data_IF_780728760675
#
_entry.id   IF_780728760675
#
_cell.length_a   1.000
_cell.length_b   1.000
_cell.length_c   1.000
_cell.angle_alpha   90.00
_cell.angle_beta   90.00
_cell.angle_gamma   90.00
#
_symmetry.space_group_name_H-M   'P 1'
#
loop_
_entity.id
_entity.type
_entity.pdbx_description
1 polymer ?
#
# COMPACT_ATOMS: atom_id res chain seq x y z
N UNK A 1 -12.86 -2.89 8.23
CA UNK A 1 -13.77 -4.12 9.03
C UNK A 1 -13.91 -5.57 8.11
N UNK A 2 -14.15 -6.80 8.71
CA UNK A 2 -13.84 -8.11 8.18
C UNK A 2 -15.42 -8.29 7.74
N UNK A 3 -15.81 -8.51 6.66
CA UNK A 3 -16.37 -9.37 6.41
C UNK A 3 -16.18 -10.80 5.93
N UNK A 4 -17.21 -11.41 6.23
CA UNK A 4 -17.17 -13.06 6.03
C UNK A 4 -17.13 -13.37 4.58
N UNK A 5 -16.68 -14.65 4.51
CA UNK A 5 -17.12 -14.68 2.47
C UNK A 5 -16.56 -13.74 1.49
N UNK A 6 -16.30 -13.19 1.72
CA UNK A 6 -16.20 -11.87 0.66
C UNK A 6 -14.46 -12.32 0.08
N UNK A 7 -14.10 -12.83 -0.86
CA UNK A 7 -12.78 -12.64 -1.41
C UNK A 7 -12.22 -10.95 -1.58
N UNK A 8 -13.26 -9.93 -2.02
CA UNK A 8 -13.10 -9.06 -2.30
C UNK A 8 -12.50 -8.17 -0.90
N UNK A 9 -13.05 -8.44 -0.20
CA UNK A 9 -12.90 -7.98 1.44
C UNK A 9 -11.42 -8.41 1.95
N UNK A 10 -10.67 -9.85 1.67
CA UNK A 10 -9.31 -10.23 2.03
C UNK A 10 -8.59 -9.54 1.29
N UNK A 11 -8.77 -8.51 0.11
CA UNK A 11 -7.69 -8.40 -0.96
C UNK A 11 -7.61 -7.00 -0.67
N UNK A 12 -8.67 -6.36 0.57
CA UNK A 12 -9.28 -5.04 0.42
C UNK A 12 -8.26 -4.67 1.99
N UNK A 13 -8.41 -5.55 2.79
CA UNK A 13 -7.62 -6.36 3.89
C UNK A 13 -5.95 -6.18 3.86
N UNK A 14 -5.85 -7.50 2.72
CA UNK A 14 -4.25 -7.23 2.27
C UNK A 14 -3.45 -6.34 2.24
N UNK A 15 -4.07 -5.40 0.81
CA UNK A 15 -4.21 -4.30 0.53
C UNK A 15 -3.44 -3.35 1.61
N UNK A 16 -4.59 -3.01 2.58
CA UNK A 16 -4.37 -2.57 3.97
C UNK A 16 -3.31 -2.66 5.04
N UNK A 17 -2.80 -3.87 5.12
CA UNK A 17 -1.93 -4.69 5.65
C UNK A 17 -0.66 -4.37 4.78
N UNK A 18 -0.05 -5.26 3.38
CA UNK A 18 0.47 -4.20 2.82
C UNK A 18 1.29 -3.09 3.15
N UNK A 19 0.39 -1.42 2.83
CA UNK A 19 0.43 -0.64 2.73
C UNK A 19 0.25 0.21 4.44
N UNK A 20 0.27 -0.29 5.61
CA UNK A 20 0.80 -0.48 6.72
C UNK A 20 1.98 -0.65 7.15
N UNK A 21 2.60 -2.14 6.42
CA UNK A 21 3.70 -1.93 6.38
C UNK A 21 4.99 -1.47 5.60
N UNK A 22 4.76 -0.80 4.57
CA UNK A 22 5.36 0.26 4.22
C UNK A 22 5.22 1.44 4.73
N UNK A 23 4.45 2.22 4.83
CA UNK A 23 4.84 3.51 5.27
C UNK A 23 4.88 3.51 6.91
N UNK A 24 4.72 2.23 7.93
CA UNK A 24 5.26 1.93 9.21
C UNK A 24 7.04 1.51 8.94
N UNK A 25 7.10 0.90 7.91
CA UNK A 25 9.09 0.97 7.86
C UNK A 25 9.29 1.64 7.44
N UNK A 26 9.05 2.77 6.38
CA UNK A 26 9.47 3.98 6.09
C UNK A 26 9.66 5.02 7.47
N UNK A 27 8.79 5.16 7.66
CA UNK A 27 8.63 5.92 9.55
C UNK A 27 9.46 5.79 10.34
N UNK A 28 10.06 4.05 10.47
CA UNK A 28 11.03 3.37 11.87
C UNK A 28 11.81 3.84 11.07
N UNK A 29 12.81 4.05 9.74
CA UNK A 29 13.65 4.07 9.35
C UNK A 29 14.51 5.81 9.21
N UNK A 30 13.10 6.62 9.36
CA UNK A 30 12.85 7.95 9.57
C UNK A 30 13.10 8.67 8.28
N UNK A 31 12.51 7.97 7.14
CA UNK A 31 11.97 8.48 5.76
C UNK A 31 10.49 8.09 6.01
N UNK A 32 9.90 8.78 6.61
CA UNK A 32 7.74 8.99 6.59
C UNK A 32 7.70 9.33 5.58
N UNK A 33 6.31 9.34 4.80
CA UNK A 33 6.16 9.68 3.48
C UNK A 33 4.53 9.96 3.37
N UNK A 34 3.83 9.04 3.98
CA UNK A 34 2.70 9.54 3.98
C UNK A 34 1.98 8.60 5.48
N UNK A 35 0.56 9.40 5.57
CA UNK A 35 -0.37 8.70 6.93
C UNK A 35 -1.62 8.43 6.13
N UNK A 36 -3.08 8.01 7.07
CA UNK A 36 -3.67 7.49 7.24
C UNK A 36 -4.59 8.60 8.08
N UNK A 37 -5.57 9.16 7.13
CA UNK A 37 -6.27 10.41 7.90
C UNK A 37 -7.16 9.70 9.32
N UNK A 38 -8.01 8.21 9.05
CA UNK A 38 -8.24 8.04 9.65
C UNK A 38 -7.86 7.59 11.24
N UNK A 39 -6.48 7.67 11.13
CA UNK A 39 -5.56 7.05 11.86
C UNK A 39 -4.32 8.23 12.45
N UNK A 40 -4.15 9.12 12.12
CA UNK A 40 -3.61 10.37 12.19
C UNK A 40 -3.65 11.23 13.41
N UNK A 41 -2.97 12.10 13.65
CA UNK A 41 -2.50 12.81 14.39
C UNK A 41 -1.49 13.67 14.96
N UNK A 42 -1.63 14.86 14.63
CA UNK A 42 -0.15 15.60 14.71
C UNK A 42 -0.32 17.17 15.89
N UNK A 43 0.84 17.50 15.91
CA UNK A 43 0.84 18.32 16.57
C UNK A 43 0.51 20.16 15.90
N UNK A 44 -0.57 20.46 16.45
CA UNK A 44 -0.89 21.79 15.64
C UNK A 44 0.03 22.57 15.43
N UNK A 45 1.21 22.91 15.84
CA UNK A 45 2.63 23.69 15.70
C UNK A 45 3.24 22.60 14.23
N UNK A 46 3.14 21.45 13.92
CA UNK A 46 3.57 20.90 12.71
C UNK A 46 2.77 21.14 11.46
N UNK A 47 1.32 21.55 11.64
CA UNK A 47 0.31 21.91 10.48
C UNK A 47 0.70 23.93 10.30
N UNK A 48 0.78 24.28 11.39
CA UNK A 48 1.33 25.93 11.06
C UNK A 48 2.90 26.05 10.64
N UNK A 49 3.69 25.06 10.76
CA UNK A 49 5.10 25.18 10.17
C UNK A 49 5.21 24.90 8.67
N UNK A 50 4.25 24.30 8.39
CA UNK A 50 4.12 24.09 6.77
C UNK A 50 2.96 24.95 6.25
N UNK A 51 2.26 25.64 6.76
CA UNK A 51 1.06 26.30 5.76
C UNK A 51 0.49 25.72 5.86
N UNK A 52 0.11 24.55 6.45
CA UNK A 52 -1.57 23.79 6.54
C UNK A 52 -1.80 22.86 5.51
N UNK A 53 -2.68 23.16 4.60
CA UNK A 53 -2.90 22.53 3.56
C UNK A 53 -2.15 23.92 2.14
N UNK A 54 -1.85 25.01 2.02
CA UNK A 54 -1.46 25.70 1.18
C UNK A 54 -1.12 25.06 0.23
N UNK A 55 -0.09 24.25 -0.09
CA UNK A 55 0.54 23.89 -1.44
C UNK A 55 0.12 22.70 -1.82
N UNK A 56 -0.96 22.11 -1.73
CA UNK A 56 -2.10 20.94 -2.11
C UNK A 56 -3.17 21.38 -1.58
N UNK A 57 -3.89 22.61 -1.90
CA UNK A 57 -5.53 22.89 -1.44
C UNK A 57 -6.12 22.74 -2.71
N UNK A 58 -5.23 22.50 -3.94
CA UNK A 58 -6.49 22.45 -4.86
C UNK A 58 -6.71 21.17 -5.28
N UNK A 59 -5.79 20.13 -4.26
CA UNK A 59 -5.90 18.84 -4.64
C UNK A 59 -7.18 18.26 -3.93
N UNK A 60 -7.63 17.48 -4.72
CA UNK A 60 -9.17 16.98 -3.72
C UNK A 60 -8.92 15.86 -3.37
N UNK A 61 -7.76 15.63 -2.76
CA UNK A 61 -7.25 14.31 -2.23
C UNK A 61 -6.30 14.22 -1.12
N UNK A 62 -6.02 13.28 -0.57
CA UNK A 62 -4.72 13.66 0.10
C UNK A 62 -4.30 14.76 1.03
N UNK A 63 -5.12 14.91 1.67
CA UNK A 63 -4.77 15.93 2.97
C UNK A 63 -4.64 15.11 4.12
N UNK A 64 -4.31 14.22 4.42
CA UNK A 64 -3.62 13.09 4.71
C UNK A 64 -2.40 12.78 4.58
N UNK A 65 -1.98 12.50 3.21
CA UNK A 65 -0.57 11.60 2.50
C UNK A 65 0.03 12.94 2.52
N UNK A 66 -0.37 13.96 1.58
CA UNK A 66 0.41 14.95 1.52
C UNK A 66 0.98 16.10 2.46
N UNK A 67 0.29 15.94 3.49
CA UNK A 67 0.55 16.71 4.43
C UNK A 67 1.68 15.98 5.62
N UNK A 68 1.53 14.59 5.46
CA UNK A 68 2.72 13.81 6.13
C UNK A 68 4.14 14.54 5.23
N UNK A 69 3.89 14.07 4.06
CA UNK A 69 4.78 13.77 2.87
C UNK A 69 5.77 15.17 2.84
N UNK A 70 5.01 16.15 3.15
CA UNK A 70 5.14 17.87 3.52
C UNK A 70 5.95 18.07 4.85
N UNK A 71 5.41 17.77 5.74
CA UNK A 71 5.64 17.88 7.32
C UNK A 71 6.20 16.89 8.14
N UNK A 72 6.13 15.76 7.86
CA UNK A 72 6.72 14.78 8.31
C UNK A 72 8.30 14.42 7.64
N UNK A 73 9.24 14.12 8.89
CA UNK A 73 10.47 13.68 8.91
C UNK A 73 10.98 12.77 9.63
N UNK A 74 12.23 12.49 10.32
CA UNK A 74 12.95 11.76 11.22
C UNK A 74 12.70 11.58 12.59
N UNK A 75 12.34 12.99 12.86
CA UNK A 75 12.62 13.75 14.33
C UNK A 75 11.47 13.62 14.81
N UNK A 76 10.04 14.29 14.26
CA UNK A 76 8.86 14.54 14.45
C UNK A 76 8.15 13.58 14.67
N UNK A 77 8.08 12.34 13.83
CA UNK A 77 7.60 11.55 13.88
C UNK A 77 7.34 10.47 14.62
N UNK A 78 6.00 9.69 15.01
CA UNK A 78 6.52 8.47 15.84
C UNK A 78 5.77 7.15 15.07
N UNK A 79 5.19 6.05 15.37
CA UNK A 79 4.48 5.12 14.67
C UNK A 79 3.74 4.35 16.06
N UNK A 80 2.52 4.12 15.54
CA UNK A 80 1.97 3.74 16.71
C UNK A 80 0.77 2.34 15.87
N UNK A 81 1.01 1.06 16.71
CA UNK A 81 0.34 0.14 16.11
C UNK A 81 -0.14 -0.91 17.05
N UNK A 82 -0.17 -0.20 18.62
CA UNK A 82 -0.81 -1.28 19.61
C UNK A 82 -2.21 -1.74 19.65
N UNK A 83 -3.19 -2.40 19.82
CA UNK A 83 -4.05 -2.78 19.63
C UNK A 83 -5.18 -1.53 19.63
N UNK A 84 -4.95 -0.79 21.10
CA UNK A 84 -6.01 0.13 21.46
C UNK A 84 -5.67 1.79 20.25
N UNK A 85 -4.89 1.71 19.32
CA UNK A 85 -4.58 2.44 18.42
C UNK A 85 -5.36 2.43 17.00
N UNK A 86 -6.08 1.08 17.16
CA UNK A 86 -6.75 0.30 15.45
C UNK A 86 -8.10 0.99 15.64
N UNK A 87 -8.16 1.69 14.40
CA UNK A 87 -9.63 2.28 13.64
C UNK A 87 -10.17 1.12 13.17
N UNK A 88 -11.36 1.16 13.07
CA UNK A 88 -12.61 0.02 11.80
C UNK A 88 -13.04 0.85 10.65
N UNK A 89 -13.25 0.81 9.63
CA UNK A 89 -13.57 1.69 8.72
C UNK A 89 -14.52 0.11 7.65
N UNK A 90 -15.88 0.59 7.50
CA UNK A 90 -16.34 -0.22 6.27
C UNK A 90 -15.99 -0.22 5.52
N UNK A 91 -15.78 -1.50 4.94
CA UNK A 91 -14.83 -1.63 3.60
C UNK A 91 -15.85 -1.50 2.13
N UNK A 92 -15.87 -1.22 0.87
CA UNK A 92 -16.32 -1.27 -0.18
C UNK A 92 -16.87 -2.45 -0.32
N UNK A 93 -18.29 -2.72 -0.58
CA UNK A 93 -18.92 -3.98 -1.37
C UNK A 93 -18.75 -4.41 -2.68
N UNK A 94 -18.13 -3.60 -3.20
CA UNK A 94 -17.95 -3.76 -4.85
C UNK A 94 -16.57 -3.85 -5.22
N UNK A 95 -16.43 -4.62 -5.96
CA UNK A 95 -14.95 -3.94 -6.92
C UNK A 95 -15.10 -2.62 -7.36
N UNK A 96 -15.86 -2.32 -8.02
CA UNK A 96 -15.53 -1.31 -8.98
C UNK A 96 -15.82 0.41 -8.08
N UNK A 97 -16.25 -0.15 -7.00
CA UNK A 97 -16.19 0.99 -5.97
C UNK A 97 -15.02 1.21 -5.22
N UNK A 98 -14.10 0.01 -4.79
CA UNK A 98 -12.53 0.14 -4.35
C UNK A 98 -12.10 0.16 -5.71
N UNK A 99 -12.18 -0.12 -6.44
CA UNK A 99 -10.88 0.62 -8.09
C UNK A 99 -11.44 1.48 -8.04
N UNK A 100 -12.35 2.47 -8.07
CA UNK A 100 -12.52 4.25 -8.25
C UNK A 100 -11.39 4.96 -6.66
N UNK A 101 -12.00 4.31 -5.99
CA UNK A 101 -11.42 4.54 -4.75
C UNK A 101 -9.54 4.63 -4.58
N UNK A 102 -8.96 3.53 -5.26
CA UNK A 102 -8.17 3.62 -5.58
C UNK A 102 -7.03 4.10 -6.75
N UNK A 103 -7.86 4.12 -7.39
CA UNK A 103 -7.20 4.97 -8.70
C UNK A 103 -7.13 6.54 -8.07
N UNK A 104 -7.94 6.92 -7.00
CA UNK A 104 -7.85 8.32 -6.71
C UNK A 104 -6.75 8.16 -5.72
N UNK A 105 -6.85 7.26 -5.31
CA UNK A 105 -5.23 7.33 -3.94
C UNK A 105 -3.56 7.51 -4.94
N UNK A 106 -3.71 6.48 -5.70
CA UNK A 106 -2.76 6.35 -6.92
C UNK A 106 -2.63 7.43 -7.13
N UNK A 107 -3.30 8.70 -7.73
CA UNK A 107 -3.42 10.02 -8.68
C UNK A 107 -2.54 10.94 -7.30
N UNK A 108 -3.20 10.84 -6.09
CA UNK A 108 -2.23 11.55 -4.98
C UNK A 108 -1.17 11.45 -4.98
N UNK A 109 -0.39 9.96 -5.21
CA UNK A 109 0.89 9.92 -5.06
C UNK A 109 1.41 10.43 -6.12
N UNK A 110 0.85 11.42 -7.04
CA UNK A 110 2.11 11.58 -8.51
C UNK A 110 2.45 13.08 -7.79
N UNK A 111 2.31 13.48 -6.43
CA UNK A 111 2.57 14.71 -5.79
C UNK A 111 3.65 14.19 -4.54
N UNK A 112 4.17 13.12 -4.07
CA UNK A 112 4.71 13.11 -3.07
C UNK A 112 6.30 13.36 -3.89
N UNK A 113 6.95 13.38 -2.66
CA UNK A 113 8.84 14.11 -3.08
C UNK A 113 9.28 12.44 -4.14
N UNK A 114 10.08 12.80 -4.76
CA UNK A 114 10.83 12.41 -5.95
C UNK A 114 11.29 10.94 -5.30
N UNK A 115 11.95 11.03 -3.97
CA UNK A 115 12.31 9.85 -3.48
C UNK A 115 11.29 8.47 -3.71
N UNK A 116 9.91 9.07 -2.73
CA UNK A 116 9.01 8.39 -1.86
C UNK A 116 8.32 7.62 -3.26
N UNK A 117 8.09 8.76 -4.71
CA UNK A 117 7.44 8.22 -5.89
C UNK A 117 8.39 6.89 -6.27
N UNK A 118 10.33 7.49 -6.02
CA UNK A 118 10.72 6.26 -6.98
C UNK A 118 11.22 4.62 -5.99
N UNK A 119 10.87 4.94 -4.77
CA UNK A 119 10.08 3.64 -3.71
C UNK A 119 9.32 2.73 -4.14
N UNK A 120 8.06 3.64 -3.87
CA UNK A 120 6.83 2.74 -4.47
C UNK A 120 6.84 1.95 -5.54
N UNK A 121 7.26 2.98 -7.12
CA UNK A 121 7.60 2.74 -8.13
C UNK A 121 8.40 1.25 -7.83
N UNK A 122 9.87 1.12 -7.41
CA UNK A 122 10.70 0.26 -7.52
C UNK A 122 10.09 -1.13 -6.78
N UNK A 123 9.33 -0.81 -5.92
CA UNK A 123 8.67 -2.03 -4.97
C UNK A 123 7.74 -2.64 -6.22
N UNK A 124 6.60 -1.79 -6.87
CA UNK A 124 5.87 -2.24 -7.48
C UNK A 124 6.02 -3.13 -9.19
N UNK A 125 7.16 -2.70 -9.10
CA UNK A 125 7.69 -3.07 -10.44
C UNK A 125 9.02 -3.87 -10.30
N UNK A 126 9.50 -4.43 -9.40
CA UNK A 126 10.34 -5.47 -8.86
C UNK A 126 9.48 -6.66 -8.50
N UNK A 127 8.38 -6.45 -8.15
CA UNK A 127 7.09 -7.52 -7.99
C UNK A 127 6.49 -8.17 -9.32
N UNK A 128 6.15 -6.97 -10.20
CA UNK A 128 5.60 -7.33 -11.43
C UNK A 128 6.97 -8.23 -12.15
N UNK A 129 8.03 -7.68 -12.52
CA UNK A 129 9.17 -8.65 -12.99
C UNK A 129 9.63 -9.85 -12.68
N UNK A 130 9.54 -9.69 -11.14
CA UNK A 130 9.51 -10.92 -10.83
C UNK A 130 8.79 -12.47 -11.06
N UNK A 131 7.50 -11.96 -10.57
CA UNK A 131 6.18 -13.10 -11.47
C UNK A 131 6.73 -13.01 -12.84
N UNK A 132 7.01 -11.80 -13.76
CA UNK A 132 6.93 -12.18 -15.20
C UNK A 132 8.14 -12.63 -15.44
N UNK A 133 9.20 -12.74 -14.82
CA UNK A 133 10.65 -14.02 -15.04
C UNK A 133 10.24 -15.05 -14.75
N UNK A 134 9.50 -15.42 -13.60
CA UNK A 134 9.58 -16.87 -13.15
C UNK A 134 8.65 -17.32 -14.09
N UNK A 135 7.76 -16.76 -14.80
CA UNK A 135 6.64 -17.46 -15.92
C UNK A 135 7.44 -17.74 -17.07
N UNK A 136 8.10 -16.61 -17.65
CA UNK A 136 9.01 -16.75 -19.12
C UNK A 136 9.95 -17.72 -18.93
N UNK A 137 10.69 -18.15 -17.52
CA UNK A 137 11.59 -18.88 -17.45
C UNK A 137 11.46 -20.16 -17.25
N UNK A 138 10.25 -20.31 -16.29
CA UNK A 138 9.59 -21.64 -16.47
C UNK A 138 9.00 -21.95 -18.06
N UNK A 139 8.23 -21.39 -18.41
CA UNK A 139 8.09 -21.55 -20.06
C UNK A 139 9.06 -22.23 -20.80
N UNK A 140 10.68 -21.14 -20.87
CA UNK A 140 11.13 -21.93 -21.43
C UNK A 140 12.13 -23.28 -20.43
N UNK A 141 12.05 -23.30 -19.63
CA UNK A 141 12.28 -24.68 -19.37
C UNK A 141 13.65 -23.84 -18.20
N UNK A 142 14.46 -22.85 -18.41
CA UNK A 142 15.67 -22.06 -18.23
C UNK A 142 16.28 -22.12 -16.47
N UNK A 143 16.99 -23.34 -16.42
CA UNK A 143 17.39 -23.53 -14.91
C UNK A 143 15.79 -23.74 -13.96
N UNK A 144 14.74 -24.50 -14.02
CA UNK A 144 13.74 -24.17 -13.72
C UNK A 144 14.19 -24.49 -12.10
N UNK A 145 14.62 -25.86 -11.95
CA UNK A 145 14.77 -25.96 -10.36
C UNK A 145 15.68 -24.63 -9.54
N UNK A 146 16.34 -23.39 -10.32
CA UNK A 146 17.36 -22.68 -9.78
C UNK A 146 15.81 -21.50 -9.24
N UNK A 147 15.14 -21.99 -10.23
CA UNK A 147 13.92 -20.60 -10.18
C UNK A 147 12.69 -21.00 -9.13
N UNK A 148 12.28 -21.97 -9.13
CA UNK A 148 11.37 -22.71 -8.34
C UNK A 148 12.10 -22.54 -6.82
N UNK A 149 13.24 -22.74 -7.04
CA UNK A 149 14.05 -22.38 -5.16
C UNK A 149 14.32 -20.71 -5.00
N UNK A 150 14.57 -19.83 -5.87
CA UNK A 150 14.18 -18.42 -5.92
C UNK A 150 12.87 -18.15 -5.67
N UNK A 151 12.13 -19.10 -6.23
CA UNK A 151 10.54 -18.44 -5.65
C UNK A 151 10.01 -19.17 -4.74
N UNK A 152 10.48 -20.53 -4.60
CA UNK A 152 10.07 -20.77 -2.76
C UNK A 152 11.00 -19.52 -1.71
N UNK A 153 12.30 -19.79 -1.63
CA UNK A 153 12.60 -18.23 -0.93
C UNK A 153 12.17 -17.39 -0.62
N UNK A 154 11.94 -16.61 -1.82
CA UNK A 154 10.70 -15.53 -1.38
C UNK A 154 9.18 -15.59 -1.62
N UNK A 155 9.18 -16.51 -1.58
CA UNK A 155 7.79 -17.27 -0.52
C UNK A 155 7.78 -17.21 0.68
N UNK A 156 8.26 -17.69 1.48
CA UNK A 156 9.51 -18.05 2.81
C UNK A 156 9.47 -16.61 3.48
N UNK A 157 10.11 -15.79 2.54
CA UNK A 157 10.91 -14.55 3.46
C UNK A 157 9.24 -13.98 3.30
N UNK A 158 8.57 -13.80 2.22
CA UNK A 158 7.38 -12.89 2.71
C UNK A 158 6.70 -13.18 3.14
N UNK A 159 5.92 -14.43 3.45
CA UNK A 159 5.14 -14.83 3.64
C UNK A 159 5.41 -15.11 5.64
N UNK A 160 6.77 -14.86 5.84
CA UNK A 160 6.93 -14.97 7.19
C UNK A 160 6.83 -13.34 7.65
N UNK A 161 7.23 -12.20 6.86
CA UNK A 161 7.55 -10.85 7.20
C UNK A 161 5.53 -10.92 6.82
N UNK A 162 5.00 -11.18 6.19
CA UNK A 162 3.62 -10.62 6.33
C UNK A 162 2.87 -11.28 7.45
N UNK A 163 3.38 -12.43 7.63
CA UNK A 163 2.39 -13.18 7.89
C UNK A 163 2.52 -13.09 10.00
N UNK A 164 3.95 -12.26 9.96
CA UNK A 164 4.06 -11.69 11.61
C UNK A 164 3.42 -10.26 11.42
N UNK A 165 3.54 -9.85 10.28
CA UNK A 165 2.70 -8.10 10.58
C UNK A 165 1.25 -8.17 10.52
N UNK A 166 0.64 -9.49 9.67
CA UNK A 166 -0.67 -9.39 9.47
C UNK A 166 -1.06 -10.08 10.99
N UNK A 167 -0.22 -10.76 12.18
CA UNK A 167 -0.73 -11.15 13.28
C UNK A 167 -0.96 -10.20 14.39
N UNK A 168 0.64 -9.16 14.31
CA UNK A 168 0.23 -7.89 14.76
C UNK A 168 -0.46 -6.79 14.31
N UNK A 169 -1.47 -6.76 13.54
CA UNK A 169 -2.75 -6.13 13.02
C UNK A 169 -3.48 -6.77 12.74
N UNK A 170 -4.04 -8.02 13.78
CA UNK A 170 -5.02 -8.60 14.26
C UNK A 170 -5.60 -9.41 12.64
N UNK A 171 -5.12 -9.26 11.89
CA UNK A 171 -5.54 -9.56 10.70
C UNK A 171 -4.80 -11.25 10.49
N UNK A 172 -5.08 -11.68 11.71
CA UNK A 172 -3.85 -13.63 11.07
C UNK A 172 -5.07 -14.46 10.17
N UNK A 173 -6.37 -14.15 9.97
CA UNK A 173 -6.22 -15.18 8.68
C UNK A 173 -6.28 -14.90 7.25
N UNK A 174 -5.86 -13.63 7.19
CA UNK A 174 -5.04 -13.31 5.56
C UNK A 174 -3.87 -14.32 5.74
N UNK A 175 -2.88 -15.04 6.44
CA UNK A 175 -1.92 -15.54 6.12
C UNK A 175 -2.37 -16.75 5.36
N UNK A 176 -3.21 -17.77 4.75
CA UNK A 176 -3.47 -18.99 4.82
C UNK A 176 -3.78 -18.23 3.03
N UNK A 177 -4.44 -16.97 2.83
CA UNK A 177 -4.69 -16.30 1.52
C UNK A 177 -3.65 -15.26 0.67
N UNK A 178 -2.36 -15.37 1.28
CA UNK A 178 -1.42 -14.53 1.08
C UNK A 178 -1.16 -14.78 -0.54
N UNK A 179 -0.41 -15.83 -1.13
CA UNK A 179 -0.51 -16.17 -2.09
C UNK A 179 -1.56 -15.40 -3.63
N UNK A 180 -2.70 -16.13 -2.70
CA UNK A 180 -3.76 -15.53 -3.97
C UNK A 180 -4.03 -14.04 -3.92
N UNK A 181 -4.37 -13.75 -2.69
CA UNK A 181 -4.49 -12.19 -2.50
C UNK A 181 -3.56 -11.31 -3.44
N UNK A 182 -2.19 -11.42 -3.18
CA UNK A 182 -0.90 -10.98 -3.41
C UNK A 182 -0.97 -10.85 -5.08
N UNK A 183 -1.33 -11.72 -5.79
CA UNK A 183 -1.37 -11.76 -7.28
C UNK A 183 -2.93 -11.14 -7.97
N UNK A 184 -3.79 -11.58 -6.84
CA UNK A 184 -5.04 -10.34 -7.29
C UNK A 184 -4.61 -8.90 -7.24
N UNK A 185 -4.06 -8.08 -6.27
CA UNK A 185 -3.41 -7.31 -5.84
C UNK A 185 -2.62 -6.75 -7.21
N UNK A 186 -1.58 -7.35 -7.28
CA UNK A 186 -0.33 -6.72 -8.49
C UNK A 186 -1.88 -6.82 -10.05
N UNK A 187 -2.60 -7.37 -10.43
CA UNK A 187 -3.24 -7.57 -11.16
C UNK A 187 -4.25 -6.35 -11.38
N UNK A 188 -4.66 -6.19 -10.38
CA UNK A 188 -5.58 -4.93 -9.69
C UNK A 188 -4.80 -4.01 -9.82
N UNK A 189 -3.64 -3.82 -9.58
CA UNK A 189 -2.35 -2.55 -9.71
C UNK A 189 -2.35 -2.40 -11.05
N UNK A 190 -1.75 -3.43 -12.14
CA UNK A 190 -1.95 -2.99 -13.33
C UNK A 190 -2.76 -2.44 -14.30
N UNK A 191 -4.29 -2.90 -13.53
CA UNK A 191 -5.61 -2.25 -14.05
C UNK A 191 -5.48 -0.97 -13.74
N UNK A 192 -5.00 -0.75 -12.71
CA UNK A 192 -5.58 0.86 -12.28
C UNK A 192 -4.51 1.60 -13.29
N UNK A 193 -3.36 1.27 -13.26
CA UNK A 193 -2.25 2.00 -14.04
C UNK A 193 -2.37 1.97 -15.36
N UNK A 194 -3.36 1.00 -16.14
CA UNK A 194 -3.49 0.90 -17.29
C UNK A 194 -5.31 1.83 -17.67
N UNK A 195 -5.47 1.75 -17.01
CA UNK A 195 -6.77 2.79 -16.59
C UNK A 195 -6.64 4.35 -16.55
N UNK A 196 -5.86 4.85 -15.59
CA UNK A 196 -5.12 5.95 -15.38
C UNK A 196 -4.47 6.30 -16.88
N UNK A 197 -3.57 5.64 -17.71
CA UNK A 197 -3.29 6.52 -18.99
C UNK A 197 -4.27 6.61 -20.08
N UNK A 198 -5.44 6.05 -19.82
CA UNK A 198 -6.36 6.33 -21.14
C UNK A 198 -7.64 7.38 -20.60
N UNK A 199 -7.78 6.97 -19.14
CA UNK A 199 -8.77 8.18 -18.24
C UNK A 199 -8.32 8.95 -16.58
N UNK A 200 -8.56 10.04 -16.72
CA UNK A 200 -8.10 10.50 -15.41
C UNK A 200 -8.97 9.87 -14.55
N UNK A 201 -8.68 10.05 -12.95
CA UNK A 201 -9.54 9.59 -12.04
C UNK A 201 -10.62 10.45 -11.70
N UNK A 202 -12.27 10.29 -11.39
CA UNK A 202 -13.27 10.58 -11.19
C UNK A 202 -13.05 11.30 -10.01
N UNK A 203 -12.96 12.85 -9.65
CA UNK A 203 -13.10 13.01 -8.07
C UNK A 203 -14.42 13.13 -7.55
N UNK A 204 -14.50 13.49 -6.06
CA UNK A 204 -16.15 13.36 -5.63
C UNK A 204 -16.77 14.46 -6.66
N UNK A 205 -17.62 13.80 -6.97
CA UNK A 205 -19.27 15.02 -7.04
C UNK A 205 -19.72 15.66 -5.42
#
# INVERSE_FOLDING_TARGET
>A
EKVERSFLNKIIRFETVLTAIQYFSWAKIGSPYMGVGRNLAYKKEEFFNVNGFIDHIQIRSGDDDLFINQAANKTNTTISYTPESFTYSKPKKTYKEWFTQKRRHISTAEHYKFFDKMQLGLFFISQLFFFLLVIVLLAFQFQWIAVLAILATRYTVVWTVIGCSAGKLKENDLKIWFPVVEIALILTQINIFITNIFSKPVYWK
#
